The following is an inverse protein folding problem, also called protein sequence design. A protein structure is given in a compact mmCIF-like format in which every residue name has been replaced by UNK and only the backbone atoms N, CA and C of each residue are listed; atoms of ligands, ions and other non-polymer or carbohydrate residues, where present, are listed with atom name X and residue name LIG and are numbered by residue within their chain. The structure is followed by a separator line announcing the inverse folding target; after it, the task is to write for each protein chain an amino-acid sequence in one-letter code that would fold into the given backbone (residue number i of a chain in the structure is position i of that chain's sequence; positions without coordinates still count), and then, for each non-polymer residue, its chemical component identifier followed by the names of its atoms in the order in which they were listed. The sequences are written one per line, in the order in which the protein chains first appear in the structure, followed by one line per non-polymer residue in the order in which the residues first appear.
data_IF_561669954630
#
_entry.id   IF_561669954630
#
_cell.length_a   1.000
_cell.length_b   1.000
_cell.length_c   1.000
_cell.angle_alpha   90.00
_cell.angle_beta   90.00
_cell.angle_gamma   90.00
#
_symmetry.space_group_name_H-M   'P 1'
#
loop_
_entity.id
_entity.type
_entity.pdbx_description
1 polymer ?
#
# COMPACT_ATOMS: atom_id res chain seq x y z
N UNK A 1 -12.96 -21.03 -11.22
CA UNK A 1 -12.75 -20.08 -9.92
C UNK A 1 -11.22 -20.51 -10.13
N UNK A 2 -10.16 -19.19 -10.79
CA UNK A 2 -8.75 -19.23 -10.45
C UNK A 2 -8.75 -19.18 -8.56
N UNK A 3 -7.85 -19.86 -8.48
CA UNK A 3 -8.03 -19.57 -7.15
C UNK A 3 -6.76 -18.18 -6.74
N UNK A 4 -7.22 -17.17 -6.24
CA UNK A 4 -6.78 -16.31 -5.97
C UNK A 4 -5.66 -16.19 -5.48
N UNK A 5 -5.10 -17.01 -4.34
CA UNK A 5 -4.33 -17.54 -3.05
C UNK A 5 -2.85 -17.20 -4.14
N UNK A 6 -2.88 -17.45 -5.62
CA UNK A 6 -1.60 -17.45 -6.55
C UNK A 6 -0.95 -16.22 -6.10
N UNK A 7 -1.20 -15.00 -5.39
CA UNK A 7 -0.36 -13.83 -5.16
C UNK A 7 0.53 -14.07 -3.81
N UNK A 8 0.32 -15.15 -3.39
CA UNK A 8 1.29 -15.82 -2.16
C UNK A 8 1.34 -17.24 -2.37
N UNK A 9 2.74 -17.52 -2.24
CA UNK A 9 3.33 -18.76 -2.28
C UNK A 9 2.67 -19.43 -1.43
N UNK A 10 2.23 -20.32 -1.48
CA UNK A 10 1.12 -20.91 -0.18
C UNK A 10 2.00 -22.62 -1.08
N UNK A 11 1.88 -23.51 0.55
CA UNK A 11 1.55 -25.06 0.36
C UNK A 11 0.32 -25.20 -0.22
N UNK A 12 0.30 -26.82 -0.59
CA UNK A 12 -1.17 -27.20 -0.54
C UNK A 12 -2.46 -27.52 0.47
N UNK A 13 -1.40 -27.11 1.58
CA UNK A 13 -1.77 -27.24 3.05
C UNK A 13 -2.58 -25.56 3.52
N UNK A 14 -2.19 -24.78 2.38
CA UNK A 14 -2.58 -23.03 2.84
C UNK A 14 -1.97 -22.61 3.95
N UNK A 15 -0.46 -23.31 4.39
CA UNK A 15 0.05 -22.43 5.11
C UNK A 15 1.07 -21.81 4.02
N UNK A 16 1.77 -20.53 4.78
CA UNK A 16 2.43 -19.69 3.71
C UNK A 16 4.05 -20.18 3.73
N UNK A 17 4.68 -20.35 2.16
CA UNK A 17 6.01 -20.69 1.90
C UNK A 17 6.67 -19.66 1.49
N UNK A 18 7.38 -19.87 2.93
CA UNK A 18 8.43 -18.84 3.43
C UNK A 18 9.58 -19.20 2.05
N UNK A 19 10.05 -20.34 1.86
CA UNK A 19 11.26 -20.41 1.46
C UNK A 19 11.05 -20.27 -0.30
N UNK A 20 9.95 -20.23 -0.65
CA UNK A 20 9.40 -19.44 -2.02
C UNK A 20 9.42 -17.61 -2.22
N UNK A 21 8.67 -17.10 -0.87
CA UNK A 21 8.64 -16.13 -1.02
C UNK A 21 10.21 -15.11 -0.94
N UNK A 22 10.97 -16.14 -0.23
CA UNK A 22 12.31 -15.62 0.10
C UNK A 22 12.94 -15.34 -1.29
N UNK A 23 12.35 -16.65 -2.00
CA UNK A 23 13.20 -16.20 -3.44
C UNK A 23 12.81 -15.36 -4.10
N UNK A 24 11.38 -14.88 -4.26
CA UNK A 24 10.42 -14.10 -4.75
C UNK A 24 11.01 -12.55 -4.79
N UNK A 25 11.28 -12.58 -3.29
CA UNK A 25 11.85 -11.23 -2.76
C UNK A 25 12.90 -10.93 -3.24
N UNK A 26 14.15 -12.22 -2.90
CA UNK A 26 15.13 -11.62 -4.12
C UNK A 26 15.57 -11.28 -5.33
N UNK A 27 14.10 -12.22 -6.03
CA UNK A 27 14.43 -12.14 -7.61
C UNK A 27 13.74 -10.89 -8.16
N UNK A 28 12.78 -10.15 -7.01
CA UNK A 28 12.08 -8.86 -7.09
C UNK A 28 13.51 -7.08 -7.18
N UNK A 29 14.22 -7.96 -6.47
CA UNK A 29 15.43 -6.93 -5.72
C UNK A 29 16.57 -6.99 -6.66
N UNK A 30 17.09 -7.83 -6.88
CA UNK A 30 17.86 -8.40 -8.60
C UNK A 30 17.39 -7.79 -9.40
N UNK A 31 16.43 -7.76 -9.75
CA UNK A 31 15.62 -7.42 -11.29
C UNK A 31 15.54 -5.93 -10.96
N UNK A 32 15.78 -4.87 -9.86
CA UNK A 32 15.97 -3.82 -9.75
C UNK A 32 14.61 -2.97 -9.11
N UNK A 33 13.76 -3.55 -8.53
CA UNK A 33 12.62 -2.89 -7.78
C UNK A 33 13.34 -1.85 -6.92
N UNK A 34 12.84 -0.64 -6.95
CA UNK A 34 12.99 0.73 -6.24
C UNK A 34 12.45 0.45 -4.12
N UNK A 35 11.67 -0.28 -4.01
CA UNK A 35 11.06 -0.73 -3.12
C UNK A 35 10.01 -2.09 -3.15
N UNK A 36 9.66 -1.79 -1.78
CA UNK A 36 8.38 -3.55 -1.91
C UNK A 36 7.41 -2.85 -1.23
N UNK A 37 6.18 -3.58 -1.38
CA UNK A 37 5.07 -3.12 -0.31
C UNK A 37 4.11 -4.85 -0.13
N UNK A 38 4.60 -5.30 1.06
CA UNK A 38 4.07 -6.01 0.99
C UNK A 38 2.55 -6.22 1.67
N UNK A 39 1.45 -7.43 1.92
CA UNK A 39 0.40 -6.92 2.25
C UNK A 39 -0.53 -6.38 2.09
N UNK A 40 -0.28 -5.75 0.46
CA UNK A 40 -0.93 -5.12 -0.04
C UNK A 40 -2.19 -5.59 -0.59
N UNK A 41 -3.15 -5.39 -1.22
CA UNK A 41 -4.49 -6.10 -1.80
C UNK A 41 -4.46 -7.31 -2.88
N UNK A 42 -3.06 -7.01 -4.17
CA UNK A 42 -2.23 -8.15 -4.72
C UNK A 42 -1.84 -9.21 -3.56
N UNK A 43 -0.99 -8.50 -2.72
CA UNK A 43 -0.93 -10.06 -1.46
C UNK A 43 -1.65 -9.97 -0.38
N UNK A 44 -3.64 -10.21 -1.00
CA UNK A 44 -4.17 -11.09 -0.31
C UNK A 44 -4.20 -10.77 1.05
N UNK A 45 -4.14 -9.23 1.80
CA UNK A 45 -3.99 -9.36 2.95
C UNK A 45 -5.30 -10.28 4.10
N UNK A 46 -6.18 -9.54 3.13
CA UNK A 46 -7.95 -10.16 3.51
C UNK A 46 -7.84 -11.53 4.21
N UNK A 47 -7.12 -12.48 3.28
CA UNK A 47 -7.13 -13.73 3.32
C UNK A 47 -6.21 -14.09 4.70
N UNK A 48 -5.38 -13.75 5.53
CA UNK A 48 -4.33 -13.80 6.31
C UNK A 48 -4.81 -13.50 7.62
N UNK A 49 -4.81 -14.43 8.81
CA UNK A 49 -5.21 -13.69 9.61
C UNK A 49 -3.90 -12.72 10.43
N UNK A 50 -4.46 -11.81 11.57
CA UNK A 50 -3.77 -10.64 12.13
C UNK A 50 -2.71 -11.31 12.44
N UNK A 51 -1.84 -12.20 12.80
CA UNK A 51 -0.95 -13.28 13.21
C UNK A 51 -0.27 -13.30 12.23
N UNK A 52 -0.62 -14.11 10.87
CA UNK A 52 -0.24 -14.37 10.02
C UNK A 52 0.26 -13.18 9.20
N UNK A 53 -0.06 -12.17 9.11
CA UNK A 53 -0.20 -10.64 8.56
C UNK A 53 1.10 -10.03 9.48
N UNK A 54 1.53 -10.34 10.53
CA UNK A 54 2.26 -9.86 11.85
C UNK A 54 4.26 -10.86 11.43
N UNK A 55 3.69 -11.67 11.22
CA UNK A 55 4.84 -12.66 11.11
C UNK A 55 5.38 -12.95 9.14
N UNK A 56 4.22 -12.58 8.67
CA UNK A 56 4.78 -12.62 7.28
C UNK A 56 5.60 -10.84 7.26
N UNK A 57 5.63 -9.95 7.61
CA UNK A 57 5.61 -8.74 7.76
C UNK A 57 7.40 -8.57 8.41
N UNK A 58 7.42 -9.62 9.75
CA UNK A 58 8.52 -9.60 10.20
C UNK A 58 9.76 -10.27 9.18
N UNK A 59 8.93 -11.54 8.48
CA UNK A 59 9.34 -12.34 7.41
C UNK A 59 10.30 -11.56 6.17
N UNK A 60 9.80 -10.57 5.66
CA UNK A 60 9.93 -9.79 4.52
C UNK A 60 11.14 -8.81 5.59
N UNK A 61 10.94 -8.06 6.26
CA UNK A 61 11.51 -7.07 7.15
C UNK A 61 12.73 -7.83 6.74
N UNK A 62 13.21 -9.06 7.10
CA UNK A 62 14.18 -9.98 7.68
C UNK A 62 14.95 -10.23 6.55
N UNK A 63 14.00 -10.86 5.81
CA UNK A 63 15.09 -10.86 3.89
C UNK A 63 14.86 -10.05 3.09
N UNK A 64 14.42 -8.58 3.42
CA UNK A 64 14.60 -7.69 2.73
C UNK A 64 16.06 -6.74 3.29
N UNK A 65 16.27 -7.19 3.99
CA UNK A 65 17.52 -6.48 5.22
C UNK A 65 17.83 -4.96 5.00
N UNK A 66 16.82 -4.26 4.74
CA UNK A 66 17.28 -3.07 4.71
C UNK A 66 18.21 -3.13 2.75
N UNK A 67 17.87 -3.51 2.01
CA UNK A 67 18.41 -3.28 0.70
C UNK A 67 17.59 -2.37 -0.19
N UNK A 68 16.55 -2.52 0.38
CA UNK A 68 15.08 -1.71 -0.69
C UNK A 68 14.32 -1.29 0.40
N UNK A 69 13.69 0.42 0.65
CA UNK A 69 12.62 0.64 1.50
C UNK A 69 11.25 -0.84 1.04
N UNK A 70 10.53 -0.43 1.89
CA UNK A 70 9.51 -1.62 2.82
C UNK A 70 8.61 -1.06 3.21
N UNK A 71 7.54 -0.68 2.82
CA UNK A 71 6.02 -0.02 2.82
C UNK A 71 5.20 -1.63 3.51
N UNK A 72 4.71 -1.34 4.57
CA UNK A 72 3.65 -2.43 5.15
C UNK A 72 2.62 -2.24 4.78
N UNK A 73 1.43 -2.82 4.26
CA UNK A 73 0.17 -2.74 4.33
C UNK A 73 -0.99 -3.21 5.29
N UNK A 74 -1.16 -1.32 5.72
CA UNK A 74 -1.88 -1.93 7.16
C UNK A 74 -3.55 -1.46 7.04
N UNK A 75 -4.24 -2.42 6.45
CA UNK A 75 -5.57 -2.24 5.99
C UNK A 75 -6.77 -3.18 6.89
N UNK A 76 -7.74 -3.06 7.33
CA UNK A 76 -8.98 -3.74 8.07
C UNK A 76 -9.91 -2.63 8.17
N UNK A 77 -10.64 -3.56 8.00
CA UNK A 77 -11.88 -2.58 8.39
C UNK A 77 -12.28 -2.35 10.14
N UNK A 78 -11.74 -2.93 10.49
CA UNK A 78 -11.12 -1.98 11.87
C UNK A 78 -9.99 -1.22 12.20
N UNK A 79 -10.28 -0.04 12.86
CA UNK A 79 -9.13 1.22 12.57
C UNK A 79 -7.84 0.31 13.91
N UNK A 80 -8.67 -0.56 15.15
CA UNK A 80 -7.61 -1.01 15.89
C UNK A 80 -6.55 -1.79 15.53
N UNK A 81 -7.13 -2.51 14.45
CA UNK A 81 -6.47 -3.46 13.61
C UNK A 81 -5.27 -2.95 12.96
N UNK A 82 -5.90 -1.70 12.18
CA UNK A 82 -4.90 -0.71 11.36
C UNK A 82 -4.06 -0.26 11.88
N UNK A 83 -4.10 0.18 13.49
CA UNK A 83 -2.99 0.86 14.20
C UNK A 83 -2.40 0.24 14.52
N UNK A 84 -2.77 -1.42 14.97
CA UNK A 84 -1.79 -2.98 15.66
C UNK A 84 -0.81 -2.86 14.59
N UNK A 85 -1.40 -3.30 13.21
CA UNK A 85 -0.25 -3.61 12.16
C UNK A 85 0.19 -2.43 12.18
N UNK A 86 -0.14 -0.91 11.51
CA UNK A 86 1.08 0.02 11.82
C UNK A 86 2.07 0.39 12.62
N UNK A 87 1.92 0.25 14.03
CA UNK A 87 2.38 0.19 15.22
C UNK A 87 3.73 -0.87 14.98
N UNK A 88 3.02 -2.38 14.90
CA UNK A 88 4.21 -3.55 14.57
C UNK A 88 5.03 -3.10 13.47
N UNK A 89 4.35 -2.91 12.29
CA UNK A 89 5.60 -2.07 11.55
C UNK A 89 6.48 -1.47 11.74
N UNK A 90 6.18 -0.10 12.84
CA UNK A 90 7.08 0.84 13.30
C UNK A 90 8.19 -0.08 14.04
N UNK A 91 7.43 -1.08 14.84
CA UNK A 91 8.26 -2.06 15.65
C UNK A 91 9.59 -2.99 15.32
N UNK A 92 8.96 -3.35 13.99
CA UNK A 92 9.97 -4.15 13.20
C UNK A 92 11.16 -3.29 12.02
N UNK A 93 11.04 -1.84 12.06
CA UNK A 93 11.78 -0.90 11.16
C UNK A 93 11.33 -0.89 9.73
N UNK A 94 10.21 -0.79 9.50
CA UNK A 94 9.55 -0.62 8.08
C UNK A 94 9.84 0.50 8.33
N UNK A 95 9.47 1.22 6.73
CA UNK A 95 10.11 2.41 6.24
C UNK A 95 8.46 3.48 6.31
N UNK A 96 7.55 2.69 6.11
CA UNK A 96 6.02 3.21 5.92
C UNK A 96 4.96 2.50 6.11
N UNK A 97 3.54 2.87 6.12
CA UNK A 97 2.99 1.42 6.31
C UNK A 97 1.68 2.43 5.26
N UNK A 98 0.72 1.44 4.80
CA UNK A 98 -0.18 1.83 3.01
C UNK A 98 -1.67 1.74 3.71
N UNK A 99 -2.38 2.60 3.94
CA UNK A 99 -3.39 2.58 4.83
C UNK A 99 -4.99 2.84 3.52
N UNK A 100 -5.59 2.15 3.50
CA UNK A 100 -6.85 2.21 2.46
C UNK A 100 -8.08 2.61 3.87
N UNK A 101 -9.30 3.91 3.41
CA UNK A 101 -10.52 3.43 3.99
C UNK A 101 -11.10 2.20 4.32
N UNK A 102 -11.60 2.16 5.34
CA UNK A 102 -12.05 1.04 5.69
C UNK A 102 -13.11 0.31 4.74
N UNK A 103 -12.61 -0.86 3.97
CA UNK A 103 -13.18 -1.86 3.06
C UNK A 103 -14.62 -1.76 3.86
N UNK A 104 -15.73 -1.15 2.53
CA UNK A 104 -16.88 -2.00 2.71
C UNK A 104 -18.05 -1.17 3.26
N UNK A 105 -17.88 -0.81 4.19
CA UNK A 105 -17.99 0.34 4.92
C UNK A 105 -18.94 1.41 4.56
N UNK A 106 -18.41 1.80 2.98
CA UNK A 106 -18.73 3.25 2.65
C UNK A 106 -18.41 4.64 3.28
N UNK A 107 -17.76 4.68 4.18
CA UNK A 107 -17.74 6.30 4.95
C UNK A 107 -17.99 7.38 4.84
N UNK A 108 -19.09 8.33 4.22
CA UNK A 108 -18.57 9.70 4.34
C UNK A 108 -17.39 10.61 4.07
N UNK A 109 -17.19 11.25 3.17
CA UNK A 109 -15.97 12.51 3.40
C UNK A 109 -15.49 12.65 4.78
N UNK A 110 -16.10 13.07 5.63
CA UNK A 110 -16.11 13.49 7.22
C UNK A 110 -15.38 12.66 7.89
N UNK A 111 -15.93 11.19 7.31
CA UNK A 111 -15.55 9.87 8.24
C UNK A 111 -14.35 9.65 7.73
N UNK A 112 -14.10 9.68 6.37
CA UNK A 112 -12.63 9.33 5.70
C UNK A 112 -11.71 9.98 6.68
N UNK A 113 -11.99 11.86 6.69
CA UNK A 113 -10.91 12.93 7.01
C UNK A 113 -10.73 12.45 8.96
N UNK A 114 -11.79 12.05 9.45
CA UNK A 114 -11.73 11.59 10.55
C UNK A 114 -10.91 10.42 11.23
N UNK A 115 -11.05 9.75 10.25
CA UNK A 115 -10.29 8.01 10.35
C UNK A 115 -9.01 8.20 9.95
N UNK A 116 -8.51 9.34 8.90
CA UNK A 116 -6.44 9.49 8.54
C UNK A 116 -6.40 9.87 9.85
N UNK A 117 -7.26 10.88 10.13
CA UNK A 117 -6.83 11.98 11.55
C UNK A 117 -6.62 11.17 12.74
N UNK A 118 -7.59 10.14 12.74
CA UNK A 118 -7.04 9.27 14.42
C UNK A 118 -5.88 8.61 13.97
N UNK A 119 -5.59 8.10 12.64
CA UNK A 119 -4.46 7.33 12.03
C UNK A 119 -3.42 8.32 12.37
N UNK A 120 -3.52 9.18 11.76
CA UNK A 120 -1.76 10.20 12.10
C UNK A 120 -1.81 10.94 13.34
N UNK A 121 -2.61 10.67 14.24
CA UNK A 121 -2.51 10.73 16.26
C UNK A 121 -1.35 9.92 16.68
N UNK A 122 -1.94 8.31 15.96
CA UNK A 122 -1.73 7.31 17.00
C UNK A 122 -0.49 6.56 15.90
N UNK A 123 -0.12 7.16 14.72
CA UNK A 123 1.44 5.96 13.74
C UNK A 123 2.45 7.31 14.02
N UNK A 124 3.83 6.66 13.86
CA UNK A 124 4.98 7.46 13.82
C UNK A 124 5.92 7.15 12.55
N UNK A 125 5.03 6.19 11.91
CA UNK A 125 5.65 6.18 10.30
C UNK A 125 5.38 7.10 9.67
N UNK A 126 5.48 7.33 8.42
CA UNK A 126 4.88 8.27 7.20
C UNK A 126 3.77 7.04 6.69
N UNK A 127 2.65 7.61 6.49
CA UNK A 127 1.68 6.71 5.55
C UNK A 127 1.70 7.11 4.30
N UNK A 128 1.21 5.98 3.08
CA UNK A 128 0.81 6.30 1.85
C UNK A 128 -0.65 6.42 2.40
N UNK A 129 -1.11 7.28 1.70
CA UNK A 129 -2.68 7.00 1.50
C UNK A 129 -3.36 6.59 0.26
N UNK A 130 -3.97 5.45 0.56
CA UNK A 130 -4.51 4.68 -0.43
C UNK A 130 -6.00 4.67 -1.02
N UNK A 131 -5.99 5.60 -2.08
CA UNK A 131 -7.06 6.00 -2.62
C UNK A 131 -7.47 4.76 -3.84
N UNK A 132 -8.39 4.08 -3.30
CA UNK A 132 -8.69 3.10 -4.58
C UNK A 132 -10.15 2.71 -4.59
N UNK A 133 -11.37 2.89 -5.13
CA UNK A 133 -12.68 3.17 -4.71
C UNK A 133 -13.10 1.63 -5.49
N UNK A 134 -12.90 0.61 -6.03
CA UNK A 134 -12.57 -0.58 -6.43
C UNK A 134 -12.60 -1.42 -5.08
N UNK A 135 -11.42 -1.15 -4.17
CA UNK A 135 -11.48 -2.70 -3.03
C UNK A 135 -12.29 -1.55 -2.02
N UNK A 136 -11.91 -0.17 -1.78
CA UNK A 136 -12.82 0.41 -0.61
C UNK A 136 -13.98 0.60 -0.44
N UNK A 137 -14.88 1.10 -1.68
CA UNK A 137 -15.88 1.36 -1.87
C UNK A 137 -16.53 2.51 -2.15
N UNK A 138 -15.10 3.39 -1.74
CA UNK A 138 -15.18 4.65 -1.47
C UNK A 138 -14.37 5.47 -2.54
N UNK A 139 -14.67 6.77 -2.36
CA UNK A 139 -13.63 7.60 -3.44
C UNK A 139 -13.11 8.50 -2.51
N UNK A 140 -11.72 9.23 -2.24
CA UNK A 140 -11.67 10.11 -1.77
C UNK A 140 -11.47 11.77 -2.31
N UNK A 141 -12.73 12.38 -2.12
CA UNK A 141 -12.77 13.07 -2.86
C UNK A 141 -11.57 14.33 -2.89
N UNK A 142 -10.93 15.10 -3.83
CA UNK A 142 -9.81 16.39 -3.59
C UNK A 142 -9.78 17.09 -2.42
N UNK A 143 -11.55 17.60 -1.82
CA UNK A 143 -10.83 18.72 -1.01
C UNK A 143 -10.62 17.71 0.09
N UNK A 144 -11.28 16.58 0.25
CA UNK A 144 -10.59 15.54 1.77
C UNK A 144 -9.61 15.08 1.70
N UNK A 145 -8.50 14.50 0.58
CA UNK A 145 -7.28 14.35 0.39
C UNK A 145 -6.72 15.52 0.96
N UNK A 146 -7.03 17.23 0.03
CA UNK A 146 -6.25 18.48 0.29
C UNK A 146 -6.09 18.54 1.97
N UNK A 147 -7.53 18.23 2.87
CA UNK A 147 -7.40 18.33 4.25
C UNK A 147 -6.32 16.86 4.86
N UNK A 148 -6.48 16.01 4.55
CA UNK A 148 -5.74 14.96 4.61
C UNK A 148 -4.00 14.95 4.53
N UNK A 149 -4.13 15.55 3.66
CA UNK A 149 -2.32 15.83 3.37
C UNK A 149 -1.69 17.05 4.35
N UNK A 150 -2.69 17.94 4.75
CA UNK A 150 -2.03 18.79 6.13
C UNK A 150 -1.96 17.34 7.46
N UNK A 151 -2.59 16.54 7.34
CA UNK A 151 -2.36 16.14 8.86
C UNK A 151 -0.71 15.27 8.54
N UNK A 152 -0.27 15.19 10.26
CA UNK A 152 1.13 14.71 10.24
C UNK A 152 1.17 13.05 10.00
N UNK A 153 2.49 12.76 9.50
CA UNK A 153 2.96 11.55 8.91
C UNK A 153 2.32 11.49 7.54
N UNK A 154 1.27 11.68 6.83
CA UNK A 154 0.99 11.91 5.61
C UNK A 154 2.18 12.08 4.32
N UNK A 155 2.88 11.18 4.06
CA UNK A 155 3.55 11.42 3.32
C UNK A 155 3.84 10.76 1.62
N UNK A 156 2.54 9.99 1.32
CA UNK A 156 2.64 9.55 0.35
C UNK A 156 0.93 8.92 0.12
N UNK A 157 1.16 9.37 -1.31
CA UNK A 157 -0.25 8.96 -2.09
C UNK A 157 -0.51 8.58 -3.30
N UNK A 158 -1.06 7.24 -2.91
CA UNK A 158 -0.95 6.20 -4.09
C UNK A 158 -2.33 6.25 -4.96
N UNK A 159 -2.65 6.57 -5.67
CA UNK A 159 -3.70 7.07 -7.03
C UNK A 159 -4.03 5.55 -7.64
N UNK A 160 -5.46 5.05 -7.24
CA UNK A 160 -5.78 3.88 -7.99
C UNK A 160 -7.62 3.85 -8.64
N UNK A 161 -7.67 5.48 -8.77
CA UNK A 161 -8.92 5.48 -9.14
C UNK A 161 -9.18 5.05 -10.91
N UNK A 162 -8.22 4.93 -11.90
CA UNK A 162 -8.05 4.64 -12.91
C UNK A 162 -8.50 5.78 -13.57
N UNK A 163 -8.10 7.33 -13.21
CA UNK A 163 -8.54 8.69 -13.40
C UNK A 163 -7.27 9.46 -13.96
N UNK A 164 -6.80 9.68 -15.21
CA UNK A 164 -5.69 10.09 -15.05
C UNK A 164 -5.72 11.90 -14.87
N UNK A 165 -6.97 12.84 -14.97
CA UNK A 165 -7.35 13.57 -14.71
C UNK A 165 -7.33 14.24 -13.14
N UNK A 166 -7.80 12.71 -12.42
CA UNK A 166 -7.93 12.98 -10.70
C UNK A 166 -6.37 12.92 -10.27
N UNK A 167 -4.74 12.14 -11.15
CA UNK A 167 -3.35 12.25 -10.65
C UNK A 167 -3.15 13.34 -11.01
N UNK A 168 -3.35 13.63 -12.10
CA UNK A 168 -2.83 15.04 -12.86
C UNK A 168 -3.13 15.94 -11.53
N UNK A 169 -4.22 16.17 -11.53
CA UNK A 169 -4.77 17.14 -10.12
C UNK A 169 -3.96 17.13 -8.56
N UNK A 170 -3.80 15.51 -8.34
CA UNK A 170 -3.13 15.46 -7.26
C UNK A 170 -1.59 16.17 -7.12
N UNK A 171 -0.61 15.61 -8.22
CA UNK A 171 0.49 16.25 -8.38
C UNK A 171 0.15 18.03 -9.19
N UNK A 172 -0.48 18.71 -9.48
CA UNK A 172 -0.67 20.19 -9.34
C UNK A 172 -1.31 20.66 -8.02
N UNK A 173 -1.89 20.28 -6.62
CA UNK A 173 -2.17 20.64 -6.19
C UNK A 173 -1.69 20.11 -4.80
N UNK A 174 -1.11 18.87 -4.67
CA UNK A 174 -0.59 17.83 -3.79
C UNK A 174 1.11 17.72 -3.85
N UNK A 175 1.42 18.17 -4.24
CA UNK A 175 3.25 17.44 -5.01
C UNK A 175 3.85 18.04 -3.83
N UNK A 176 4.18 19.35 -3.69
CA UNK A 176 4.96 20.06 -2.31
C UNK A 176 4.08 19.38 -0.69
N UNK A 177 3.48 18.04 -0.86
CA UNK A 177 3.32 17.69 0.50
C UNK A 177 3.21 16.17 0.63
N UNK A 178 2.68 15.66 -0.69
CA UNK A 178 2.75 14.40 -0.72
C UNK A 178 3.29 13.43 -2.23
N UNK A 179 4.03 12.78 -2.09
CA UNK A 179 4.66 12.00 -3.20
C UNK A 179 3.80 10.99 -3.34
N UNK A 180 3.78 11.51 -4.66
CA UNK A 180 2.18 10.94 -5.62
C UNK A 180 3.31 9.68 -6.24
N UNK A 181 2.25 8.39 -5.87
CA UNK A 181 2.23 7.33 -6.80
C UNK A 181 1.39 7.02 -7.42
N UNK A 182 1.33 6.27 -9.11
CA UNK A 182 0.60 5.60 -9.59
C UNK A 182 0.32 4.47 -9.01
N UNK A 183 -1.29 3.67 -9.01
CA UNK A 183 -1.66 2.48 -8.57
C UNK A 183 -2.43 2.07 -9.51
N UNK A 184 -2.21 2.18 -11.04
CA UNK A 184 -2.72 1.63 -12.27
C UNK A 184 -1.66 1.15 -13.10
N UNK A 185 -1.66 -0.04 -13.52
CA UNK A 185 -0.71 -0.31 -14.60
C UNK A 185 -0.83 0.59 -16.01
N UNK A 186 -2.05 0.27 -16.36
CA UNK A 186 -2.57 0.73 -17.48
C UNK A 186 -2.50 2.37 -17.98
N UNK A 187 -2.21 3.03 -16.71
CA UNK A 187 -1.75 4.80 -17.00
C UNK A 187 -0.58 4.57 -16.23
N UNK A 188 0.62 4.05 -15.64
CA UNK A 188 2.25 4.07 -15.82
C UNK A 188 2.61 5.59 -15.89
N UNK A 189 2.80 4.78 -17.33
CA UNK A 189 3.28 6.14 -18.21
C UNK A 189 2.96 7.42 -18.46
N UNK A 190 1.88 7.73 -18.73
CA UNK A 190 1.04 9.01 -18.14
C UNK A 190 0.94 9.58 -17.37
N UNK A 191 0.69 8.94 -15.80
CA UNK A 191 1.17 9.28 -14.76
C UNK A 191 2.84 10.17 -14.55
N UNK A 192 3.74 9.33 -14.85
CA UNK A 192 4.77 9.54 -14.94
C UNK A 192 5.47 11.31 -15.92
N UNK A 193 4.58 10.94 -16.58
CA UNK A 193 4.54 12.51 -17.92
C UNK A 193 3.68 13.35 -16.79
N UNK A 194 2.60 13.21 -16.13
CA UNK A 194 1.94 14.39 -15.90
C UNK A 194 2.55 14.41 -14.01
N UNK A 195 3.55 13.98 -13.93
CA UNK A 195 4.63 14.27 -13.01
C UNK A 195 4.36 13.32 -11.45
N UNK A 196 3.61 12.58 -11.41
CA UNK A 196 3.95 11.68 -10.86
C UNK A 196 5.42 11.03 -10.14
N UNK A 197 5.88 10.08 -9.26
CA UNK A 197 7.22 10.49 -8.66
C UNK A 197 7.56 8.58 -8.53
N UNK A 198 6.47 7.63 -8.33
CA UNK A 198 6.73 6.44 -8.64
C UNK A 198 5.30 5.79 -9.24
N UNK A 199 5.56 4.47 -9.02
CA UNK A 199 4.34 3.86 -9.36
C UNK A 199 4.30 1.93 -8.51
N UNK A 200 3.28 1.75 -7.81
CA UNK A 200 3.56 0.65 -7.06
C UNK A 200 2.78 -0.36 -8.42
N UNK A 201 3.69 -1.22 -8.95
CA UNK A 201 3.72 -1.94 -9.94
C UNK A 201 3.43 -3.02 -9.52
N UNK A 202 2.19 -4.02 -9.79
CA UNK A 202 1.48 -5.19 -9.58
C UNK A 202 2.30 -5.87 -10.89
N UNK A 203 2.50 -5.61 -11.68
CA UNK A 203 3.15 -6.44 -13.03
C UNK A 203 4.86 -6.97 -12.85
N UNK A 204 5.67 -6.06 -11.59
CA UNK A 204 6.83 -6.30 -11.48
C UNK A 204 6.65 -7.76 -10.58
N UNK A 205 5.63 -7.88 -10.40
CA UNK A 205 5.48 -9.10 -9.67
C UNK A 205 5.91 -10.89 -10.25
N UNK A 206 5.98 -10.79 -11.73
CA UNK A 206 5.97 -11.68 -12.88
C UNK A 206 6.92 -11.09 -13.75
N UNK A 207 7.19 -9.81 -13.78
CA UNK A 207 7.76 -9.18 -14.96
C UNK A 207 8.88 -7.85 -14.62
N UNK A 208 9.57 -7.98 -13.77
CA UNK A 208 9.92 -6.95 -13.07
C UNK A 208 11.29 -6.34 -13.95
N UNK A 209 11.58 -6.83 -15.00
CA UNK A 209 12.66 -6.11 -15.90
C UNK A 209 11.46 -5.53 -17.32
N UNK A 210 10.58 -5.59 -17.24
CA UNK A 210 9.49 -5.06 -18.05
C UNK A 210 8.67 -4.20 -17.35
N UNK A 211 8.63 -3.67 -16.20
CA UNK A 211 8.37 -3.14 -15.23
C UNK A 211 8.96 -1.53 -15.22
#
# INVERSE_FOLDING_TARGET
AQDSRQAWQLYENGEIDYAACAKHINWLIESGVHGLLPLGATGEFSALTLEERKAFAEFAMKEVAGRVPVIIGAVSTNVDVTLEVAKHAASIGADGVMILPPPGLHPSQDEIYAFYKHISENVTLPVMIYNNPGSSGVNILPETLDKIADLPHMGFLKESTGDIMRLTRAVDELADRLVIFCGCESLAYESFVMGAKAWVCVLANVAPAQS
#
